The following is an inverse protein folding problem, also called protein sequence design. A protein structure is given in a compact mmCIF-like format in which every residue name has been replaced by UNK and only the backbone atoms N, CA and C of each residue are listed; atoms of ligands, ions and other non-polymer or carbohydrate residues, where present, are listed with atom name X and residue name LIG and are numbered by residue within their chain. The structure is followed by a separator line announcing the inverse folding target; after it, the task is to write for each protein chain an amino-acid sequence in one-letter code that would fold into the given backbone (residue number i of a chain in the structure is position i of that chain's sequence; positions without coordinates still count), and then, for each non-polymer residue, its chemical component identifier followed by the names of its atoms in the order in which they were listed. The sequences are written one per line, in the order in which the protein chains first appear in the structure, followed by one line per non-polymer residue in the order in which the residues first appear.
data_IF_709825819316
#
_entry.id   IF_709825819316
#
_cell.length_a   1.000
_cell.length_b   1.000
_cell.length_c   1.000
_cell.angle_alpha   90.00
_cell.angle_beta   90.00
_cell.angle_gamma   90.00
#
_symmetry.space_group_name_H-M   'P 1'
#
loop_
_entity.id
_entity.type
_entity.pdbx_description
1 polymer ?
#
# COMPACT_ATOMS: atom_id res chain seq x y z
N UNK A 1 7.15 7.87 -41.36
CA UNK A 1 7.69 7.29 -40.44
C UNK A 1 7.47 7.65 -38.69
N UNK A 2 7.31 9.03 -38.69
CA UNK A 2 7.15 9.70 -37.58
C UNK A 2 6.50 9.93 -36.85
N UNK A 3 5.31 9.91 -37.62
CA UNK A 3 3.94 10.23 -36.98
C UNK A 3 3.89 8.92 -36.12
N UNK A 4 3.57 7.74 -36.77
CA UNK A 4 3.48 6.45 -36.26
C UNK A 4 4.26 6.53 -34.66
N UNK A 5 5.18 6.95 -34.48
CA UNK A 5 6.10 6.70 -33.96
C UNK A 5 5.68 7.77 -32.51
N UNK A 6 5.36 8.76 -33.00
CA UNK A 6 5.16 9.99 -31.88
C UNK A 6 3.48 9.24 -31.50
N UNK A 7 3.11 8.22 -32.07
CA UNK A 7 1.61 7.83 -31.62
C UNK A 7 1.87 7.06 -30.48
N UNK A 8 2.39 5.84 -30.46
CA UNK A 8 3.14 4.92 -30.17
C UNK A 8 3.81 5.63 -28.67
N UNK A 9 4.74 6.12 -28.79
CA UNK A 9 5.34 6.93 -27.39
C UNK A 9 4.04 7.76 -26.81
N UNK A 10 3.07 8.52 -26.83
CA UNK A 10 2.16 8.99 -26.77
C UNK A 10 0.41 8.06 -25.63
N UNK A 11 0.95 6.63 -26.75
CA UNK A 11 0.00 5.92 -25.98
C UNK A 11 0.81 5.02 -24.79
N UNK A 12 2.17 4.54 -25.03
CA UNK A 12 3.20 4.13 -23.99
C UNK A 12 2.84 5.05 -22.41
N UNK A 13 3.00 6.22 -22.84
CA UNK A 13 3.15 7.59 -21.82
C UNK A 13 2.00 7.24 -20.90
N UNK A 14 0.66 7.15 -21.98
CA UNK A 14 -0.37 6.80 -21.33
C UNK A 14 -0.89 5.58 -20.31
N UNK A 15 -0.47 4.56 -20.70
CA UNK A 15 -0.41 3.53 -20.30
C UNK A 15 0.06 3.37 -18.30
N UNK A 16 1.36 4.13 -18.85
CA UNK A 16 2.20 4.30 -17.53
C UNK A 16 1.69 5.11 -16.69
N UNK A 17 0.88 6.23 -16.71
CA UNK A 17 0.12 7.17 -16.26
C UNK A 17 -0.97 6.42 -15.40
N UNK A 18 -1.39 5.27 -15.99
CA UNK A 18 -2.86 4.08 -15.27
C UNK A 18 -1.89 3.56 -14.18
N UNK A 19 -0.86 4.09 -13.85
CA UNK A 19 -0.02 2.87 -12.74
C UNK A 19 -0.47 3.84 -11.80
N UNK A 20 -1.25 3.85 -11.16
CA UNK A 20 -1.76 4.73 -9.56
C UNK A 20 -1.24 3.56 -8.72
N UNK A 21 0.09 4.26 -7.78
CA UNK A 21 0.65 3.41 -6.51
C UNK A 21 -0.67 3.96 -5.37
N UNK A 22 -1.39 2.73 -5.14
CA UNK A 22 -2.17 2.72 -3.47
C UNK A 22 -1.63 2.55 -2.82
N UNK A 23 -0.25 2.94 -2.80
CA UNK A 23 0.06 2.86 -0.92
C UNK A 23 -0.33 3.60 -0.28
N UNK A 24 -0.20 3.40 1.08
CA UNK A 24 -0.88 4.37 2.24
C UNK A 24 0.23 4.88 2.70
N UNK A 25 0.84 5.95 2.68
CA UNK A 25 2.14 6.66 3.36
C UNK A 25 1.14 7.70 4.12
N UNK A 26 1.53 7.49 5.52
CA UNK A 26 0.78 8.99 6.22
C UNK A 26 1.83 9.24 7.37
N UNK A 27 1.96 10.59 7.29
CA UNK A 27 3.35 10.88 8.39
C UNK A 27 4.34 10.74 7.58
N UNK A 28 5.95 11.39 8.44
CA UNK A 28 7.32 11.34 8.01
C UNK A 28 7.56 10.55 8.87
N UNK A 29 8.78 9.91 8.19
CA UNK A 29 10.13 9.11 9.26
C UNK A 29 11.17 10.18 9.31
N UNK A 30 11.40 10.31 11.54
CA UNK A 30 12.04 11.22 11.47
C UNK A 30 13.33 11.05 12.09
N UNK A 31 14.33 11.58 11.85
CA UNK A 31 15.27 11.08 12.88
C UNK A 31 15.33 10.83 14.74
N UNK A 32 15.41 9.62 15.34
CA UNK A 32 14.48 9.12 16.46
C UNK A 32 13.45 8.37 16.17
N UNK A 33 12.81 7.89 14.93
CA UNK A 33 11.68 6.94 15.21
C UNK A 33 12.37 5.84 14.98
N UNK A 34 11.82 4.59 15.61
CA UNK A 34 12.04 3.38 15.04
C UNK A 34 10.93 2.69 14.79
N UNK A 35 10.86 1.92 13.63
CA UNK A 35 9.99 0.49 13.66
C UNK A 35 9.38 0.04 14.36
N UNK A 36 8.00 0.17 14.88
CA UNK A 36 7.80 -0.56 15.99
C UNK A 36 6.67 -1.84 15.24
N UNK A 37 6.00 -1.86 14.08
CA UNK A 37 5.60 -2.61 13.46
C UNK A 37 6.45 -2.95 11.85
N UNK A 38 6.60 -4.26 11.61
CA UNK A 38 6.86 -4.64 10.37
C UNK A 38 6.50 -5.78 9.87
N UNK A 39 5.82 -5.99 8.93
CA UNK A 39 4.95 -7.49 8.65
C UNK A 39 4.64 -7.00 7.28
N UNK A 40 4.98 -8.61 6.76
CA UNK A 40 4.15 -8.89 5.41
C UNK A 40 3.05 -9.47 5.44
N UNK A 41 2.02 -8.58 4.98
CA UNK A 41 0.61 -9.30 4.72
C UNK A 41 0.67 -9.82 3.32
N UNK A 42 0.20 -11.41 3.06
CA UNK A 42 0.15 -11.61 1.67
C UNK A 42 -0.86 -12.32 1.70
N UNK A 43 -1.69 -12.95 0.69
CA UNK A 43 -2.84 -13.79 0.05
C UNK A 43 -2.74 -13.67 -1.22
N UNK A 44 -3.52 -15.45 -1.71
CA UNK A 44 -3.38 -15.90 -3.03
C UNK A 44 -4.57 -15.36 -3.45
N UNK A 45 -4.98 -14.92 -4.70
CA UNK A 45 -6.05 -14.32 -4.77
C UNK A 45 -6.76 -15.21 -5.71
N UNK A 46 -8.30 -15.02 -4.85
CA UNK A 46 -9.18 -15.90 -5.10
C UNK A 46 -10.39 -15.35 -6.46
N UNK A 47 -10.68 -16.83 -7.35
CA UNK A 47 -10.93 -16.27 -8.40
C UNK A 47 -12.69 -15.73 -8.47
N UNK A 48 -12.83 -14.95 -8.82
CA UNK A 48 -14.44 -14.77 -8.61
C UNK A 48 -14.73 -14.05 -7.45
N UNK A 49 -13.43 -13.79 -6.41
CA UNK A 49 -13.50 -13.13 -5.39
C UNK A 49 -12.68 -12.13 -5.23
N UNK A 50 -12.49 -10.96 -4.32
CA UNK A 50 -11.86 -10.15 -3.65
C UNK A 50 -11.53 -10.33 -2.34
N UNK A 51 -9.74 -9.80 -2.42
CA UNK A 51 -9.46 -10.37 -0.76
C UNK A 51 -8.55 -9.13 0.48
N UNK A 52 -9.55 -9.76 1.61
CA UNK A 52 -8.71 -8.37 2.26
C UNK A 52 -8.20 -9.00 3.42
N UNK A 53 -7.56 -8.08 3.94
CA UNK A 53 -7.08 -8.50 5.18
C UNK A 53 -6.37 -7.68 6.00
N UNK A 54 -6.80 -7.41 7.51
CA UNK A 54 -6.49 -6.45 8.35
C UNK A 54 -5.02 -6.21 9.34
N UNK A 55 -4.32 -6.07 9.38
CA UNK A 55 -3.52 -5.06 10.11
C UNK A 55 -3.90 -4.09 11.30
N UNK A 56 -3.25 -5.03 12.47
CA UNK A 56 -3.95 -4.86 13.80
C UNK A 56 -2.67 -4.17 14.63
N UNK A 57 -1.98 -3.01 15.03
CA UNK A 57 -0.85 -2.49 15.97
C UNK A 57 -1.46 -2.06 17.22
N UNK A 58 -0.40 -1.84 18.15
CA UNK A 58 -1.24 -1.35 19.70
C UNK A 58 0.16 -1.63 20.03
N UNK A 59 0.86 -0.76 20.81
CA UNK A 59 2.05 -0.41 21.32
C UNK A 59 2.24 0.86 22.14
N UNK A 60 3.56 0.68 22.75
CA UNK A 60 3.45 1.76 24.09
C UNK A 60 3.78 3.17 23.25
N UNK A 61 4.06 4.14 22.48
CA UNK A 61 5.54 4.63 21.45
C UNK A 61 3.50 4.99 20.36
N UNK A 62 3.99 6.33 20.58
CA UNK A 62 2.68 7.04 19.69
C UNK A 62 3.56 6.89 18.06
N UNK A 63 2.51 6.73 16.97
CA UNK A 63 2.81 6.42 16.15
C UNK A 63 3.20 7.77 14.79
N UNK A 64 4.70 7.75 14.50
CA UNK A 64 4.78 9.04 13.76
C UNK A 64 4.69 8.80 12.32
N UNK A 65 4.83 7.48 11.66
CA UNK A 65 4.61 7.19 10.19
C UNK A 65 4.10 6.19 10.31
N UNK A 66 3.11 5.93 9.24
CA UNK A 66 2.63 4.45 8.61
C UNK A 66 2.69 4.45 7.01
N UNK A 67 3.47 2.98 6.87
CA UNK A 67 4.00 2.54 5.63
C UNK A 67 2.79 1.43 4.68
N UNK A 68 1.96 1.39 3.97
CA UNK A 68 1.66 -0.11 3.67
C UNK A 68 1.74 0.21 2.48
N UNK A 69 2.99 -0.63 1.87
CA UNK A 69 3.36 -0.84 0.12
C UNK A 69 2.96 -1.82 -0.46
N UNK A 70 2.46 -1.69 -1.38
CA UNK A 70 2.26 -2.60 -2.03
C UNK A 70 3.23 -3.36 -3.30
N UNK A 71 3.82 -4.81 -2.92
CA UNK A 71 4.89 -5.44 -3.43
C UNK A 71 4.28 -6.21 -5.00
N UNK A 72 2.77 -6.13 -5.09
CA UNK A 72 2.40 -6.90 -6.46
C UNK A 72 3.03 -6.00 -7.51
N UNK A 73 3.44 -6.88 -8.11
CA UNK A 73 3.61 -6.12 -9.71
C UNK A 73 2.85 -5.27 -10.54
N UNK A 74 1.22 -5.33 -10.56
CA UNK A 74 0.91 -4.25 -10.71
C UNK A 74 0.16 -3.04 -9.56
N UNK A 75 0.68 -3.48 -8.70
CA UNK A 75 0.10 -2.40 -7.70
C UNK A 75 -1.48 -2.77 -7.40
N UNK A 76 -1.98 -3.27 -7.41
CA UNK A 76 -3.58 -3.53 -7.35
C UNK A 76 -3.90 -4.33 -6.26
N UNK A 77 -3.65 -4.08 -5.04
CA UNK A 77 -4.02 -3.72 -3.87
C UNK A 77 -4.34 -2.35 -3.49
N UNK A 78 -5.20 -2.37 -2.55
CA UNK A 78 -6.12 -1.20 -2.20
C UNK A 78 -5.39 -1.12 -0.12
N UNK A 79 -4.45 0.40 0.12
CA UNK A 79 -4.57 -0.17 1.47
C UNK A 79 -4.98 1.43 2.25
N UNK A 80 -5.99 1.23 3.10
CA UNK A 80 -6.22 2.30 4.09
C UNK A 80 -6.17 1.77 5.62
N UNK A 81 -6.17 3.45 6.40
CA UNK A 81 -6.39 2.95 7.51
C UNK A 81 -8.14 2.90 8.02
N UNK A 82 -8.32 1.97 8.90
CA UNK A 82 -9.52 1.64 9.05
C UNK A 82 -9.77 2.52 10.50
N UNK A 83 -8.79 2.77 11.61
CA UNK A 83 -9.46 3.13 12.76
C UNK A 83 -7.50 3.58 13.49
N UNK A 84 -7.58 4.47 14.01
CA UNK A 84 -5.91 4.80 15.20
C UNK A 84 -5.64 5.39 14.41
N UNK A 85 -4.10 5.41 14.20
CA UNK A 85 -3.71 6.35 13.18
C UNK A 85 -2.25 6.92 14.04
N UNK A 86 -1.75 8.05 12.91
CA UNK A 86 -0.84 8.99 13.25
C UNK A 86 -0.89 9.94 15.06
N UNK A 87 0.15 10.08 15.84
CA UNK A 87 -0.09 10.21 17.46
C UNK A 87 -0.93 9.70 17.86
N UNK A 88 -0.88 8.65 17.62
CA UNK A 88 -1.99 7.15 18.57
C UNK A 88 -1.05 5.93 18.69
N UNK A 89 -1.38 5.33 19.85
CA UNK A 89 -0.91 3.73 19.99
C UNK A 89 -1.19 2.77 19.65
N UNK A 90 -1.80 2.98 18.98
CA UNK A 90 -2.83 2.28 18.00
C UNK A 90 -3.05 2.25 16.00
N UNK A 91 -3.52 1.23 15.60
CA UNK A 91 -3.50 1.71 14.03
C UNK A 91 -4.23 0.26 14.16
N UNK A 92 -5.32 0.74 13.39
CA UNK A 92 -5.80 -0.75 12.39
C UNK A 92 -5.83 -0.18 10.93
N UNK A 93 -5.30 -1.29 9.88
CA UNK A 93 -5.17 -0.70 8.28
C UNK A 93 -5.98 -2.45 7.35
N UNK A 94 -7.19 -1.53 6.84
CA UNK A 94 -7.72 -2.67 5.64
C UNK A 94 -6.45 -2.39 4.48
N UNK A 95 -6.21 -3.75 4.02
CA UNK A 95 -5.59 -4.37 3.18
C UNK A 95 -6.36 -4.92 2.16
N UNK A 96 -6.84 -4.73 0.86
CA UNK A 96 -7.64 -4.99 0.14
C UNK A 96 -7.01 -5.54 -1.71
N UNK A 97 -7.99 -6.10 -2.21
CA UNK A 97 -7.33 -6.36 -3.84
C UNK A 97 -8.52 -5.35 -4.36
N UNK A 98 -7.78 -4.54 -5.43
CA UNK A 98 -8.70 -4.02 -6.23
C UNK A 98 -9.71 -4.54 -7.22
N UNK A 99 -9.18 -5.59 -8.00
CA UNK A 99 -9.60 -6.55 -9.19
C UNK A 99 -9.83 -7.85 -8.09
N UNK A 100 -10.91 -8.69 -8.82
CA UNK A 100 -11.08 -9.88 -8.73
C UNK A 100 -10.04 -10.89 -9.23
N UNK A 101 -9.76 -11.96 -8.50
CA UNK A 101 -8.83 -12.49 -8.57
C UNK A 101 -6.99 -12.45 -8.55
N UNK A 102 -7.17 -11.44 -7.68
CA UNK A 102 -5.60 -10.90 -7.61
C UNK A 102 -5.43 -10.84 -6.56
N UNK A 103 -3.85 -11.73 -6.54
CA UNK A 103 -3.18 -11.73 -5.20
C UNK A 103 -3.02 -10.57 -4.20
N UNK A 104 -2.84 -10.69 -2.75
CA UNK A 104 -2.70 -9.31 -2.41
C UNK A 104 -0.84 -9.89 -1.61
N UNK A 105 0.02 -8.35 -1.84
CA UNK A 105 0.83 -8.69 -1.13
C UNK A 105 1.23 -6.90 -0.65
N UNK A 106 1.05 -6.96 0.22
CA UNK A 106 1.66 -5.96 1.52
C UNK A 106 2.73 -6.11 2.36
N UNK A 107 4.37 -5.26 2.07
CA UNK A 107 4.71 -4.54 3.12
C UNK A 107 4.07 -3.53 3.92
N UNK A 108 3.74 -3.78 5.37
CA UNK A 108 3.36 -2.93 6.41
C UNK A 108 4.44 -2.17 7.42
N UNK A 109 4.80 -1.20 7.17
CA UNK A 109 5.37 -0.81 8.45
C UNK A 109 5.16 0.50 9.09
N UNK A 110 5.23 0.53 10.35
CA UNK A 110 4.71 1.63 11.42
C UNK A 110 5.87 2.31 12.17
N UNK A 111 5.91 3.14 12.25
CA UNK A 111 7.08 4.37 12.81
C UNK A 111 6.75 5.18 13.80
N UNK A 112 7.24 5.26 15.31
CA UNK A 112 6.67 5.80 16.37
C UNK A 112 8.08 6.22 17.33
N UNK A 113 7.75 6.63 18.07
CA UNK A 113 8.47 7.38 19.50
C UNK A 113 7.70 7.67 20.40
#
# INVERSE_FOLDING_TARGET
MAKKLMVCAFVALALVAVIQANDLILGNINAGDRILYSSVTSAPGIPGGLVSRTVNYTGAYNITAIRAYDRTLNRTGQAHLAGGGLYQRYAYLGLSTRFVGNPLDFLVEIYGR
#
